data_IF_760783413719
#
_entry.id   IF_760783413719
#
_cell.length_a   1.000
_cell.length_b   1.000
_cell.length_c   1.000
_cell.angle_alpha   90.00
_cell.angle_beta   90.00
_cell.angle_gamma   90.00
#
_symmetry.space_group_name_H-M   'P 1'
#
loop_
_entity.id
_entity.type
_entity.pdbx_description
1 polymer ?
#
# COMPACT_ATOMS: atom_id res chain seq x y z
N UNK A 1 -57.06 -15.86 49.94
CA UNK A 1 -57.62 -15.01 48.74
C UNK A 1 -58.72 -15.25 47.52
N UNK A 2 -59.44 -14.27 46.97
CA UNK A 2 -60.23 -14.25 46.32
C UNK A 2 -59.31 -14.58 44.63
N UNK A 3 -59.80 -15.27 44.37
CA UNK A 3 -59.58 -15.22 42.36
C UNK A 3 -60.78 -15.15 41.52
N UNK A 4 -60.63 -14.44 40.36
CA UNK A 4 -61.56 -14.43 39.44
C UNK A 4 -60.87 -14.66 37.74
N UNK A 5 -61.56 -15.78 37.11
CA UNK A 5 -61.39 -16.09 35.58
C UNK A 5 -62.52 -15.28 35.20
N UNK A 6 -61.95 -14.41 34.27
CA UNK A 6 -62.50 -13.71 32.48
C UNK A 6 -62.88 -14.61 31.72
N UNK A 7 -63.43 -14.21 30.75
CA UNK A 7 -63.82 -14.84 29.83
C UNK A 7 -63.27 -13.64 28.90
N UNK A 8 -61.86 -13.46 28.49
CA UNK A 8 -61.35 -12.55 27.87
C UNK A 8 -60.67 -11.53 28.10
N UNK A 9 -60.61 -11.39 29.78
CA UNK A 9 -59.90 -10.16 30.48
C UNK A 9 -58.76 -11.14 31.01
N UNK A 10 -58.49 -12.25 31.25
CA UNK A 10 -57.41 -12.99 32.27
C UNK A 10 -58.07 -13.19 33.56
N UNK A 11 -57.15 -13.55 34.17
CA UNK A 11 -57.73 -13.50 35.94
C UNK A 11 -57.90 -12.38 36.79
N UNK A 12 -58.48 -12.26 37.65
CA UNK A 12 -58.14 -10.85 38.72
C UNK A 12 -57.59 -11.09 40.21
N UNK A 13 -56.78 -11.30 41.30
CA UNK A 13 -56.71 -11.70 42.39
C UNK A 13 -57.17 -9.99 43.33
N UNK A 14 -58.24 -11.00 44.17
CA UNK A 14 -58.52 -9.85 45.19
C UNK A 14 -57.49 -9.56 46.33
N UNK A 15 -56.79 -8.49 46.57
CA UNK A 15 -55.89 -7.91 47.79
C UNK A 15 -56.49 -7.23 48.59
N UNK A 16 -56.47 -7.31 49.99
CA UNK A 16 -56.46 -6.45 50.47
C UNK A 16 -55.83 -5.80 51.28
N UNK A 17 -55.86 -4.60 51.02
CA UNK A 17 -54.40 -3.58 51.76
C UNK A 17 -54.47 -3.54 53.56
N UNK A 18 -53.49 -2.93 54.26
CA UNK A 18 -53.51 -2.99 55.45
C UNK A 18 -54.91 -1.86 56.48
N UNK A 19 -54.99 -0.98 55.59
CA UNK A 19 -56.73 -0.66 55.60
C UNK A 19 -57.74 -0.64 54.86
N UNK A 20 -58.20 -2.12 55.19
CA UNK A 20 -59.28 -2.94 54.78
C UNK A 20 -59.88 -2.17 53.29
N UNK A 21 -58.71 -1.51 52.25
CA UNK A 21 -58.93 -1.16 50.74
C UNK A 21 -58.65 -2.38 50.13
N UNK A 22 -60.09 -3.02 49.58
CA UNK A 22 -60.11 -3.86 48.40
C UNK A 22 -59.15 -3.24 46.91
N UNK A 23 -58.52 -4.35 46.57
CA UNK A 23 -57.22 -3.86 45.38
C UNK A 23 -57.62 -4.98 44.35
N UNK A 24 -57.85 -4.96 43.18
CA UNK A 24 -58.02 -5.95 41.61
C UNK A 24 -56.50 -6.00 41.81
N UNK A 25 -55.55 -6.22 41.19
CA UNK A 25 -54.67 -7.02 40.45
C UNK A 25 -54.75 -8.31 38.97
N UNK A 26 -54.94 -7.17 38.02
CA UNK A 26 -55.55 -8.51 36.58
C UNK A 26 -53.56 -8.93 36.50
N UNK A 27 -54.08 -10.09 35.68
CA UNK A 27 -53.19 -11.00 35.05
C UNK A 27 -53.42 -11.10 34.09
N UNK A 28 -52.86 -10.76 32.37
CA UNK A 28 -53.77 -11.15 31.19
C UNK A 28 -52.18 -11.38 30.49
N UNK A 29 -52.26 -12.04 28.66
CA UNK A 29 -51.42 -11.92 28.05
C UNK A 29 -50.17 -11.27 28.14
N UNK A 30 -49.99 -10.18 28.60
CA UNK A 30 -48.91 -8.93 28.68
C UNK A 30 -48.23 -9.77 30.12
N UNK A 31 -48.57 -10.12 30.98
CA UNK A 31 -48.16 -10.33 32.03
C UNK A 31 -47.53 -12.01 32.00
N UNK A 32 -48.02 -12.48 30.85
CA UNK A 32 -47.19 -14.24 30.55
C UNK A 32 -48.88 -15.30 30.49
N UNK A 33 -49.53 -15.08 30.79
CA UNK A 33 -50.77 -16.22 30.90
C UNK A 33 -51.16 -16.25 28.92
N UNK A 34 -51.23 -17.70 29.12
CA UNK A 34 -51.01 -18.17 27.85
C UNK A 34 -52.50 -17.81 26.31
N UNK A 35 -53.14 -17.41 27.40
CA UNK A 35 -54.91 -16.64 26.66
C UNK A 35 -55.76 -16.16 27.88
N UNK A 36 -56.33 -15.02 27.36
CA UNK A 36 -57.17 -14.18 28.20
C UNK A 36 -58.36 -14.80 28.73
N UNK A 37 -58.96 -15.93 27.84
CA UNK A 37 -60.19 -16.81 27.70
C UNK A 37 -60.36 -17.79 29.09
N UNK A 38 -60.54 -17.26 30.35
CA UNK A 38 -60.42 -18.49 31.80
C UNK A 38 -61.44 -19.75 31.61
N UNK A 39 -61.14 -20.97 31.83
CA UNK A 39 -61.85 -21.65 31.49
C UNK A 39 -62.25 -22.41 33.12
N UNK A 40 -61.03 -22.41 33.90
CA UNK A 40 -61.20 -22.86 34.89
C UNK A 40 -60.01 -22.80 35.87
N UNK A 41 -59.93 -22.45 37.50
CA UNK A 41 -58.83 -22.10 38.69
C UNK A 41 -58.99 -23.19 39.37
N UNK A 42 -58.08 -23.75 39.49
CA UNK A 42 -58.03 -25.00 40.95
C UNK A 42 -56.55 -24.43 41.36
N UNK A 43 -56.57 -24.71 42.76
CA UNK A 43 -55.19 -24.59 43.51
C UNK A 43 -54.84 -25.60 44.13
N UNK A 44 -53.21 -26.24 43.51
CA UNK A 44 -53.08 -27.39 43.83
C UNK A 44 -52.09 -27.29 45.48
N UNK A 45 -51.94 -28.51 46.16
CA UNK A 45 -51.54 -28.80 47.59
C UNK A 45 -49.85 -27.62 48.04
N UNK A 46 -49.47 -27.44 46.75
CA UNK A 46 -48.23 -26.72 47.23
C UNK A 46 -48.73 -25.02 47.23
N UNK A 47 -49.98 -24.92 46.93
CA UNK A 47 -50.07 -23.27 46.91
C UNK A 47 -50.05 -22.67 45.51
N UNK A 48 -49.65 -23.46 44.24
CA UNK A 48 -49.70 -22.68 42.99
C UNK A 48 -51.40 -22.99 42.26
N UNK A 49 -51.71 -22.25 41.35
CA UNK A 49 -52.77 -22.10 40.94
C UNK A 49 -52.46 -22.80 39.62
N UNK A 50 -53.53 -23.61 39.32
CA UNK A 50 -53.46 -24.29 37.88
C UNK A 50 -55.05 -23.52 37.11
N UNK A 51 -54.43 -23.02 36.01
CA UNK A 51 -55.10 -21.73 35.11
C UNK A 51 -55.54 -22.64 33.88
N UNK A 52 -56.68 -23.17 33.89
CA UNK A 52 -56.99 -24.31 32.67
C UNK A 52 -57.03 -23.01 31.59
N UNK A 53 -57.31 -22.72 30.32
CA UNK A 53 -57.69 -21.56 29.18
C UNK A 53 -58.47 -21.71 28.22
N UNK A 54 -58.41 -21.31 27.00
CA UNK A 54 -59.03 -21.45 25.58
C UNK A 54 -57.82 -21.88 24.51
N UNK A 55 -56.85 -21.37 25.36
CA UNK A 55 -55.35 -21.66 24.76
C UNK A 55 -54.47 -22.40 25.17
N UNK A 56 -53.94 -23.05 26.18
CA UNK A 56 -53.08 -23.76 26.89
C UNK A 56 -54.00 -23.89 28.49
N UNK A 57 -52.72 -24.44 29.40
CA UNK A 57 -52.64 -24.45 30.44
C UNK A 57 -51.44 -23.99 30.93
N UNK A 58 -51.58 -23.33 32.59
CA UNK A 58 -50.78 -22.39 33.52
C UNK A 58 -50.42 -22.74 34.53
N UNK A 59 -49.52 -22.45 35.15
CA UNK A 59 -49.10 -22.74 36.45
C UNK A 59 -48.48 -21.49 37.06
N UNK A 60 -49.21 -21.38 38.07
CA UNK A 60 -48.93 -19.39 38.23
C UNK A 60 -48.13 -20.14 39.87
N UNK A 61 -47.45 -19.33 39.90
CA UNK A 61 -46.35 -20.04 41.23
C UNK A 61 -46.41 -18.76 42.20
N UNK A 62 -47.03 -18.69 43.09
CA UNK A 62 -47.79 -17.39 44.11
C UNK A 62 -46.59 -16.89 44.70
N UNK A 63 -45.49 -17.65 45.11
CA UNK A 63 -44.30 -17.15 45.78
C UNK A 63 -43.13 -16.30 44.49
N UNK A 64 -43.04 -16.88 43.42
CA UNK A 64 -42.25 -16.33 42.66
C UNK A 64 -43.13 -15.24 41.56
N UNK A 65 -44.18 -15.03 41.68
CA UNK A 65 -45.34 -14.49 40.91
C UNK A 65 -45.16 -14.75 39.23
N UNK A 66 -44.83 -15.97 38.81
CA UNK A 66 -44.25 -16.51 37.92
C UNK A 66 -45.46 -17.33 37.20
N UNK A 67 -45.91 -17.23 35.88
CA UNK A 67 -46.36 -18.20 35.08
C UNK A 67 -45.76 -19.07 33.95
N UNK A 68 -46.00 -20.44 34.11
CA UNK A 68 -45.49 -21.49 33.40
C UNK A 68 -46.41 -22.06 32.68
N UNK A 69 -46.83 -22.08 31.25
CA UNK A 69 -47.17 -22.31 30.37
C UNK A 69 -47.06 -23.22 29.95
N UNK A 70 -48.25 -24.55 29.50
CA UNK A 70 -47.81 -25.34 28.84
C UNK A 70 -48.71 -25.73 28.00
N UNK A 71 -48.43 -26.71 26.60
CA UNK A 71 -49.00 -26.46 25.60
C UNK A 71 -48.91 -28.20 24.70
N UNK A 72 -49.48 -28.20 23.51
CA UNK A 72 -49.30 -29.35 23.25
C UNK A 72 -47.79 -29.77 22.65
N UNK A 73 -46.62 -29.17 22.49
CA UNK A 73 -45.48 -29.33 22.95
C UNK A 73 -44.84 -30.25 24.00
N UNK A 74 -45.54 -29.59 25.27
CA UNK A 74 -45.03 -30.07 26.86
C UNK A 74 -45.85 -31.33 26.73
N UNK A 75 -46.82 -32.10 26.01
CA UNK A 75 -47.67 -33.12 25.98
C UNK A 75 -49.48 -33.40 26.04
N UNK A 76 -49.51 -32.07 26.32
CA UNK A 76 -51.36 -31.97 26.05
C UNK A 76 -51.52 -32.25 25.18
N UNK A 77 -52.65 -32.81 24.75
CA UNK A 77 -53.78 -33.56 24.00
C UNK A 77 -54.04 -32.57 22.76
N UNK A 78 -54.69 -31.63 23.68
CA UNK A 78 -55.43 -30.50 23.14
C UNK A 78 -54.84 -29.03 24.29
N UNK A 79 -55.06 -27.84 23.56
CA UNK A 79 -55.11 -26.77 24.21
C UNK A 79 -56.02 -26.22 24.65
N UNK A 80 -56.88 -26.52 24.16
CA UNK A 80 -58.54 -25.64 24.47
C UNK A 80 -59.13 -26.23 25.29
N UNK A 81 -59.52 -25.87 26.59
CA UNK A 81 -60.37 -26.48 27.84
C UNK A 81 -61.64 -26.37 27.73
N UNK A 82 -62.63 -26.68 28.52
CA UNK A 82 -63.72 -26.38 28.73
C UNK A 82 -64.35 -25.66 30.12
N UNK A 83 -64.94 -24.82 29.82
CA UNK A 83 -65.57 -24.71 31.09
C UNK A 83 -65.96 -24.95 32.12
N UNK A 84 -65.24 -25.29 33.54
CA UNK A 84 -65.45 -25.40 34.44
C UNK A 84 -65.13 -26.87 34.82
N UNK A 85 -64.70 -27.77 33.59
CA UNK A 85 -64.41 -28.96 33.65
C UNK A 85 -62.66 -29.30 34.02
N UNK A 86 -62.74 -28.27 35.44
CA UNK A 86 -61.64 -29.10 36.84
C UNK A 86 -61.98 -29.45 37.56
N UNK A 87 -60.87 -30.60 38.26
CA UNK A 87 -61.38 -31.02 39.30
C UNK A 87 -59.85 -31.41 40.08
N UNK A 88 -59.80 -31.30 40.98
CA UNK A 88 -58.58 -32.01 42.37
C UNK A 88 -58.77 -33.06 42.84
N UNK A 89 -58.16 -34.17 42.75
CA UNK A 89 -57.79 -34.86 43.33
C UNK A 89 -57.47 -34.92 44.96
N UNK A 90 -57.54 -35.88 46.10
CA UNK A 90 -56.76 -35.99 47.05
C UNK A 90 -54.89 -36.40 46.88
N UNK A 91 -54.51 -36.91 46.19
CA UNK A 91 -53.36 -37.35 46.11
C UNK A 91 -52.71 -36.47 44.59
N UNK A 92 -52.85 -35.59 44.87
CA UNK A 92 -51.72 -34.20 43.71
C UNK A 92 -52.16 -34.51 42.61
N UNK A 93 -53.22 -35.18 42.57
CA UNK A 93 -53.45 -35.24 40.77
C UNK A 93 -54.48 -34.07 40.32
N UNK A 94 -54.29 -33.62 39.21
CA UNK A 94 -55.82 -32.15 38.73
C UNK A 94 -55.66 -32.74 37.44
N UNK A 95 -57.51 -33.03 37.25
CA UNK A 95 -58.14 -33.10 35.92
C UNK A 95 -58.47 -31.61 35.51
N UNK A 96 -58.16 -31.56 34.10
CA UNK A 96 -58.85 -31.00 33.53
C UNK A 96 -59.39 -31.73 31.55
N UNK A 97 -60.71 -31.01 31.51
CA UNK A 97 -61.49 -31.50 30.52
C UNK A 97 -60.96 -30.77 29.07
N UNK A 98 -60.39 -30.70 28.70
CA UNK A 98 -60.06 -30.30 26.94
C UNK A 98 -61.19 -31.09 26.14
N UNK A 99 -60.73 -30.32 24.75
CA UNK A 99 -61.78 -30.51 23.47
C UNK A 99 -61.04 -31.92 22.88
N UNK A 100 -59.86 -32.68 23.37
CA UNK A 100 -59.49 -33.78 23.02
C UNK A 100 -59.41 -34.83 24.42
N UNK A 101 -59.94 -34.83 25.41
CA UNK A 101 -60.17 -35.73 26.03
C UNK A 101 -59.68 -35.11 27.77
N UNK A 102 -59.49 -35.85 28.16
CA UNK A 102 -59.21 -35.80 29.90
C UNK A 102 -57.62 -35.56 30.04
N UNK A 103 -57.01 -34.43 30.87
CA UNK A 103 -55.72 -34.01 31.09
C UNK A 103 -55.64 -34.49 32.41
N UNK A 104 -54.97 -35.09 32.80
CA UNK A 104 -54.67 -35.50 34.51
C UNK A 104 -53.08 -34.77 34.52
N UNK A 105 -52.28 -34.07 35.83
CA UNK A 105 -51.72 -33.59 35.78
C UNK A 105 -51.02 -33.87 37.83
N UNK A 106 -50.30 -34.50 37.76
CA UNK A 106 -49.20 -34.57 38.90
C UNK A 106 -48.47 -33.45 39.56
N UNK A 107 -49.23 -32.76 40.45
CA UNK A 107 -48.71 -31.55 40.88
C UNK A 107 -47.31 -31.38 41.58
N UNK A 108 -47.07 -32.43 42.13
CA UNK A 108 -45.80 -32.82 43.33
C UNK A 108 -45.21 -33.71 42.43
N UNK A 109 -44.96 -33.53 41.16
CA UNK A 109 -43.60 -34.48 40.78
C UNK A 109 -42.01 -33.13 40.81
N UNK A 110 -41.41 -33.79 41.51
CA UNK A 110 -40.03 -33.02 41.00
C UNK A 110 -39.51 -32.69 39.86
N UNK A 111 -39.12 -31.36 40.11
CA UNK A 111 -38.66 -30.60 38.36
C UNK A 111 -37.57 -31.44 37.84
N UNK A 112 -37.89 -32.33 37.27
CA UNK A 112 -36.43 -33.29 36.35
C UNK A 112 -35.04 -31.96 36.48
N UNK A 113 -33.97 -32.34 37.11
CA UNK A 113 -32.71 -31.31 36.98
C UNK A 113 -32.19 -31.85 35.43
N UNK A 114 -32.26 -31.76 34.01
CA UNK A 114 -31.62 -31.86 33.37
C UNK A 114 -30.46 -31.59 33.74
N UNK A 115 -29.16 -32.55 33.03
CA UNK A 115 -27.86 -32.18 32.94
C UNK A 115 -27.93 -30.96 31.95
N UNK A 116 -26.93 -30.08 32.69
CA UNK A 116 -26.77 -28.96 31.73
C UNK A 116 -26.08 -29.46 30.34
N UNK A 117 -26.90 -29.49 28.90
CA UNK A 117 -26.26 -30.12 27.64
C UNK A 117 -25.08 -29.21 27.42
N UNK A 118 -24.51 -29.93 27.37
CA UNK A 118 -22.92 -29.33 26.95
C UNK A 118 -23.03 -28.90 25.27
N UNK A 119 -22.57 -28.00 24.16
CA UNK A 119 -22.39 -27.73 23.54
C UNK A 119 -21.02 -28.69 22.65
N UNK A 120 -21.74 -28.86 21.06
CA UNK A 120 -20.67 -29.22 20.52
C UNK A 120 -20.95 -28.47 19.05
N UNK A 121 -19.62 -28.43 18.42
CA UNK A 121 -19.80 -28.32 16.72
C UNK A 121 -19.79 -29.18 16.25
N UNK A 122 -20.47 -28.78 15.11
CA UNK A 122 -21.57 -30.38 14.01
C UNK A 122 -20.76 -29.89 12.94
N UNK A 123 -20.78 -28.88 12.47
CA UNK A 123 -20.05 -28.67 11.36
C UNK A 123 -19.12 -26.99 10.88
N UNK A 124 -18.26 -27.55 10.25
CA UNK A 124 -17.49 -26.18 9.63
C UNK A 124 -17.96 -26.40 8.51
N UNK A 125 -17.86 -24.85 7.87
CA UNK A 125 -17.77 -24.55 6.10
C UNK A 125 -16.91 -23.65 5.85
N UNK A 126 -16.09 -23.17 5.16
CA UNK A 126 -15.65 -22.35 4.42
C UNK A 126 -16.09 -21.47 2.94
N UNK A 127 -16.44 -20.69 3.34
CA UNK A 127 -16.89 -19.98 1.96
C UNK A 127 -18.45 -20.51 2.05
N UNK A 128 -18.67 -20.86 1.05
CA UNK A 128 -20.03 -22.01 1.11
C UNK A 128 -19.70 -23.65 1.26
N UNK A 129 -18.83 -23.89 1.40
CA UNK A 129 -18.63 -25.87 1.09
C UNK A 129 -18.15 -26.00 2.43
N UNK A 130 -18.96 -26.99 2.47
CA UNK A 130 -18.93 -28.17 4.02
C UNK A 130 -17.56 -28.54 4.30
N UNK A 131 -16.65 -28.52 4.78
CA UNK A 131 -15.74 -29.13 5.10
C UNK A 131 -15.34 -30.40 6.46
N UNK A 132 -15.00 -31.62 5.28
CA UNK A 132 -14.88 -32.73 6.06
C UNK A 132 -14.04 -32.95 6.65
N UNK A 133 -14.10 -34.11 7.46
CA UNK A 133 -12.77 -35.11 8.47
C UNK A 133 -11.62 -35.22 7.34
N UNK A 134 -10.32 -35.16 7.60
CA UNK A 134 -9.25 -35.54 6.30
C UNK A 134 -8.79 -35.07 5.96
N UNK A 135 -9.45 -33.77 5.60
CA UNK A 135 -8.84 -32.39 4.72
C UNK A 135 -7.55 -31.37 4.56
N UNK A 136 -7.52 -30.70 4.46
CA UNK A 136 -6.03 -29.48 4.67
C UNK A 136 -6.26 -28.92 5.81
N UNK A 137 -7.78 -28.77 6.75
CA UNK A 137 -8.07 -27.72 7.24
C UNK A 137 -8.29 -28.69 8.73
N UNK A 138 -9.13 -29.65 8.80
CA UNK A 138 -9.28 -30.29 9.57
C UNK A 138 -9.37 -32.19 9.18
N UNK A 139 -8.16 -32.47 10.27
CA UNK A 139 -7.99 -33.45 10.74
C UNK A 139 -8.47 -34.39 10.74
N UNK A 140 -9.23 -34.22 12.41
CA UNK A 140 -10.36 -35.03 12.79
C UNK A 140 -11.63 -34.17 12.36
N UNK A 141 -13.06 -34.62 13.28
CA UNK A 141 -14.09 -34.30 13.30
C UNK A 141 -14.23 -33.30 14.03
N UNK A 142 -14.59 -32.41 13.60
CA UNK A 142 -15.23 -31.06 14.45
C UNK A 142 -15.50 -31.15 15.64
N UNK A 143 -16.40 -32.03 16.09
CA UNK A 143 -16.78 -32.22 16.73
C UNK A 143 -16.07 -32.63 18.15
N UNK A 144 -14.53 -32.95 17.70
CA UNK A 144 -13.58 -33.21 19.19
C UNK A 144 -12.58 -32.24 18.88
N UNK A 145 -12.67 -31.79 17.29
CA UNK A 145 -11.31 -30.91 17.29
C UNK A 145 -11.56 -29.87 18.26
N UNK A 146 -9.59 -29.33 18.59
CA UNK A 146 -9.62 -28.05 20.09
C UNK A 146 -9.03 -27.17 19.13
N UNK A 147 -8.36 -27.27 17.77
CA UNK A 147 -7.69 -26.35 16.87
C UNK A 147 -7.92 -26.12 15.81
N UNK A 148 -8.29 -25.34 15.48
CA UNK A 148 -8.67 -24.82 13.47
C UNK A 148 -7.62 -23.90 13.31
N UNK A 149 -6.98 -24.34 12.23
CA UNK A 149 -5.86 -23.59 11.64
C UNK A 149 -7.07 -22.96 9.92
N UNK A 150 -7.25 -21.73 10.25
CA UNK A 150 -7.05 -21.35 8.76
C UNK A 150 -6.45 -20.51 7.91
N UNK A 151 -6.01 -20.03 7.07
CA UNK A 151 -5.21 -19.13 6.07
C UNK A 151 -5.99 -17.43 5.69
N UNK A 152 -5.54 -16.54 5.87
CA UNK A 152 -6.01 -15.72 5.66
C UNK A 152 -6.64 -15.44 4.28
N UNK A 153 -6.28 -16.29 3.42
CA UNK A 153 -6.94 -16.84 2.11
C UNK A 153 -9.04 -16.97 1.88
N UNK A 154 -8.73 -17.62 2.75
CA UNK A 154 -9.97 -17.73 2.95
C UNK A 154 -11.21 -16.86 4.37
N UNK A 155 -11.57 -15.82 3.07
CA UNK A 155 -12.57 -14.97 3.69
C UNK A 155 -13.37 -14.91 4.65
N UNK A 156 -13.98 -16.17 4.43
CA UNK A 156 -15.50 -16.43 5.25
C UNK A 156 -15.52 -18.17 5.75
N UNK A 157 -15.66 -18.20 7.33
CA UNK A 157 -16.08 -19.22 7.17
C UNK A 157 -17.27 -19.07 8.43
N UNK A 158 -18.03 -20.38 8.47
CA UNK A 158 -19.32 -20.32 9.45
C UNK A 158 -19.39 -22.13 10.19
N UNK A 159 -19.20 -21.97 11.68
CA UNK A 159 -20.00 -22.79 12.53
C UNK A 159 -20.99 -23.13 12.81
N UNK A 160 -21.55 -24.80 12.72
CA UNK A 160 -22.69 -24.92 13.59
C UNK A 160 -22.57 -25.30 14.78
N UNK A 161 -23.05 -25.14 15.25
CA UNK A 161 -22.95 -25.69 16.70
C UNK A 161 -24.78 -25.95 17.52
N UNK A 162 -24.21 -27.34 18.15
CA UNK A 162 -25.72 -28.17 18.77
C UNK A 162 -25.12 -28.06 20.19
N UNK A 163 -26.52 -27.78 21.29
CA UNK A 163 -26.75 -28.70 22.23
C UNK A 163 -27.36 -30.02 22.05
N UNK A 164 -26.83 -30.82 23.02
CA UNK A 164 -27.38 -31.99 22.87
C UNK A 164 -28.49 -32.23 23.87
N UNK A 165 -29.33 -31.36 23.41
CA UNK A 165 -31.02 -31.32 24.17
C UNK A 165 -31.98 -31.78 23.24
N UNK A 166 -32.77 -32.68 23.70
CA UNK A 166 -33.90 -33.36 23.08
C UNK A 166 -35.58 -32.96 22.86
N UNK A 167 -35.65 -31.78 24.20
CA UNK A 167 -36.69 -31.16 24.33
C UNK A 167 -37.38 -30.85 23.98
N UNK A 168 -38.46 -30.77 23.43
CA UNK A 168 -39.66 -30.50 22.75
C UNK A 168 -39.70 -29.07 22.79
N UNK A 169 -39.15 -28.07 23.67
CA UNK A 169 -39.51 -26.64 24.09
C UNK A 169 -38.37 -25.91 23.30
N UNK A 170 -38.13 -24.91 21.95
CA UNK A 170 -36.87 -24.81 21.60
C UNK A 170 -36.99 -23.62 22.27
N UNK A 171 -37.22 -23.23 23.06
CA UNK A 171 -36.77 -21.38 23.75
C UNK A 171 -35.60 -21.39 24.21
N UNK A 172 -34.52 -22.49 24.24
CA UNK A 172 -33.41 -22.11 24.31
C UNK A 172 -32.57 -21.07 23.39
N UNK A 173 -31.83 -20.52 24.36
CA UNK A 173 -30.56 -19.05 23.64
C UNK A 173 -29.36 -19.90 23.62
N UNK A 174 -29.00 -19.79 22.61
CA UNK A 174 -27.67 -20.12 22.06
C UNK A 174 -26.83 -18.64 22.40
N UNK A 175 -25.66 -18.27 22.89
CA UNK A 175 -24.49 -17.43 22.90
C UNK A 175 -23.23 -17.27 22.90
N UNK A 176 -22.96 -17.07 21.43
CA UNK A 176 -21.69 -17.31 21.19
C UNK A 176 -21.15 -15.51 21.02
N UNK A 177 -19.29 -15.99 21.51
CA UNK A 177 -18.88 -14.45 21.08
C UNK A 177 -17.02 -15.27 20.40
N UNK A 178 -16.72 -14.61 19.62
CA UNK A 178 -15.10 -14.69 19.22
C UNK A 178 -14.38 -14.03 20.03
N UNK A 179 -13.43 -14.94 21.09
CA UNK A 179 -12.75 -13.88 22.21
C UNK A 179 -11.50 -13.44 20.63
N UNK A 180 -11.41 -11.59 20.83
CA UNK A 180 -10.13 -11.38 20.25
C UNK A 180 -10.96 -10.52 19.28
N UNK A 181 -12.06 -10.76 18.58
CA UNK A 181 -13.00 -9.97 17.57
C UNK A 181 -14.38 -9.35 18.70
N UNK A 182 -14.91 -10.21 19.33
CA UNK A 182 -16.02 -9.77 19.57
C UNK A 182 -15.89 -9.15 20.95
N UNK A 183 -16.64 -7.45 21.47
CA UNK A 183 -17.00 -7.30 22.83
C UNK A 183 -17.86 -7.91 23.61
N UNK A 184 -18.78 -8.45 23.01
CA UNK A 184 -19.98 -8.79 23.36
C UNK A 184 -20.62 -10.18 22.92
N UNK A 185 -21.49 -10.76 23.91
CA UNK A 185 -21.88 -12.19 24.01
C UNK A 185 -23.14 -11.75 22.94
N UNK A 186 -22.98 -12.43 21.74
CA UNK A 186 -24.24 -12.24 20.69
C UNK A 186 -25.13 -13.63 21.06
N UNK A 187 -26.62 -13.13 20.86
CA UNK A 187 -27.64 -13.87 21.82
C UNK A 187 -28.72 -14.24 20.51
N UNK A 188 -28.68 -15.62 20.00
CA UNK A 188 -29.73 -16.18 19.01
C UNK A 188 -30.72 -17.14 19.50
N UNK A 189 -31.66 -17.46 19.18
CA UNK A 189 -33.04 -18.20 19.36
C UNK A 189 -32.38 -19.32 19.22
N UNK A 190 -32.78 -20.88 19.43
CA UNK A 190 -32.43 -22.24 19.32
C UNK A 190 -32.76 -22.86 17.68
N UNK A 191 -33.28 -21.74 16.78
CA UNK A 191 -33.32 -22.11 15.41
C UNK A 191 -32.61 -21.46 14.58
N UNK A 192 -31.61 -20.48 15.20
CA UNK A 192 -30.38 -20.20 14.42
C UNK A 192 -29.08 -20.59 15.18
N UNK A 193 -28.54 -21.83 14.69
CA UNK A 193 -27.42 -22.71 15.37
C UNK A 193 -25.96 -22.30 14.45
N UNK A 194 -25.66 -21.54 13.97
CA UNK A 194 -24.64 -21.24 13.36
C UNK A 194 -23.78 -19.98 13.63
N UNK A 195 -22.57 -19.60 13.81
CA UNK A 195 -22.12 -18.20 13.55
C UNK A 195 -20.97 -18.31 12.53
N UNK A 196 -21.13 -16.81 12.12
CA UNK A 196 -20.07 -16.77 10.40
C UNK A 196 -19.72 -15.39 11.10
N UNK A 197 -18.39 -15.84 10.22
CA UNK A 197 -17.28 -14.86 10.90
C UNK A 197 -16.96 -14.35 8.93
N UNK A 198 -16.39 -13.09 8.69
CA UNK A 198 -16.23 -12.44 7.48
C UNK A 198 -14.44 -11.73 7.74
N UNK A 199 -13.74 -11.70 6.78
CA UNK A 199 -12.49 -11.10 6.53
C UNK A 199 -12.12 -10.73 8.22
N UNK A 200 -11.49 -12.21 8.98
CA UNK A 200 -10.73 -11.87 10.02
C UNK A 200 -9.43 -11.35 10.31
N UNK A 201 -8.78 -10.91 10.76
CA UNK A 201 -7.09 -10.35 10.69
C UNK A 201 -6.62 -11.29 10.75
N UNK A 202 -5.23 -11.75 10.45
CA UNK A 202 -4.26 -12.85 11.02
C UNK A 202 -4.06 -12.51 12.60
N UNK A 203 -4.53 -13.76 13.16
CA UNK A 203 -4.57 -13.39 14.68
C UNK A 203 -4.54 -14.81 15.20
N UNK A 204 -4.65 -15.18 16.74
CA UNK A 204 -4.89 -15.92 17.56
C UNK A 204 -6.64 -15.49 18.01
N UNK A 205 -7.70 -16.17 18.06
CA UNK A 205 -9.12 -15.90 18.75
C UNK A 205 -9.21 -17.71 18.88
N UNK A 206 -10.26 -16.95 19.79
CA UNK A 206 -11.17 -18.45 20.95
C UNK A 206 -12.63 -17.75 20.35
N UNK A 207 -13.22 -18.96 19.95
CA UNK A 207 -14.59 -18.96 19.65
C UNK A 207 -15.13 -19.49 20.75
N UNK A 208 -16.35 -18.64 21.52
CA UNK A 208 -16.73 -19.28 23.24
C UNK A 208 -18.63 -19.73 22.47
N UNK A 209 -19.21 -20.66 22.39
CA UNK A 209 -20.50 -20.76 22.56
C UNK A 209 -20.92 -21.79 23.81
N UNK A 210 -22.18 -21.12 24.12
CA UNK A 210 -23.17 -21.42 25.50
C UNK A 210 -24.37 -22.06 24.97
N UNK A 211 -24.95 -22.82 26.27
CA UNK A 211 -26.00 -22.82 25.92
C UNK A 211 -27.13 -22.60 27.01
N UNK A 212 -27.99 -21.92 26.98
CA UNK A 212 -28.98 -21.56 28.54
C UNK A 212 -30.07 -21.92 28.08
N UNK A 213 -30.77 -23.19 28.64
CA UNK A 213 -31.93 -23.65 28.98
C UNK A 213 -33.11 -22.96 29.98
N UNK A 214 -33.99 -22.28 28.63
CA UNK A 214 -35.17 -21.62 30.27
C UNK A 214 -34.65 -20.78 30.67
N UNK A 215 -33.57 -20.08 30.26
CA UNK A 215 -33.17 -18.39 31.02
C UNK A 215 -32.30 -18.83 32.59
N UNK A 216 -32.55 -19.81 33.25
CA UNK A 216 -31.80 -19.88 34.25
C UNK A 216 -30.53 -21.03 34.29
N UNK A 217 -29.78 -20.37 34.52
CA UNK A 217 -28.16 -20.47 34.65
C UNK A 217 -27.72 -20.08 33.35
N UNK A 218 -26.80 -18.60 33.92
CA UNK A 218 -25.85 -18.20 33.08
C UNK A 218 -24.29 -19.10 32.89
N UNK A 219 -24.22 -19.94 33.91
CA UNK A 219 -22.94 -20.14 34.31
C UNK A 219 -21.79 -21.17 34.19
N UNK A 220 -22.07 -22.06 33.65
CA UNK A 220 -21.08 -23.36 33.51
C UNK A 220 -20.74 -23.98 31.72
N UNK A 221 -21.76 -24.03 31.06
CA UNK A 221 -21.69 -24.66 29.86
C UNK A 221 -20.92 -24.22 28.67
N UNK A 222 -19.71 -23.41 28.65
CA UNK A 222 -19.07 -22.75 27.57
C UNK A 222 -18.05 -24.24 27.20
N UNK A 223 -18.25 -23.91 25.59
CA UNK A 223 -17.67 -24.79 25.01
C UNK A 223 -16.45 -23.56 23.68
N UNK A 224 -15.40 -24.18 24.37
CA UNK A 224 -14.42 -23.39 23.29
C UNK A 224 -13.99 -23.97 22.14
N UNK A 225 -13.28 -23.17 21.01
CA UNK A 225 -12.74 -23.83 19.99
C UNK A 225 -11.30 -22.73 19.81
N UNK A 226 -10.22 -23.11 20.06
CA UNK A 226 -9.27 -21.99 19.14
C UNK A 226 -9.00 -22.15 17.67
N UNK A 227 -8.74 -20.96 17.21
CA UNK A 227 -9.12 -20.98 16.08
C UNK A 227 -7.91 -19.75 15.54
N UNK A 228 -6.86 -20.26 14.70
CA UNK A 228 -5.51 -19.18 14.38
C UNK A 228 -5.53 -18.80 12.80
N UNK A 229 -5.59 -17.72 12.31
CA UNK A 229 -5.58 -17.47 11.00
C UNK A 229 -4.00 -17.44 10.91
N UNK A 230 -3.69 -17.85 10.12
CA UNK A 230 -2.12 -17.71 9.21
C UNK A 230 -2.25 -16.26 8.10
N UNK A 231 -1.41 -15.74 8.09
CA UNK A 231 -1.12 -14.67 7.56
C UNK A 231 -0.07 -15.42 6.06
N UNK A 232 -0.96 -14.19 5.21
CA UNK A 232 0.33 -14.86 3.95
C UNK A 232 1.82 -14.34 4.36
N UNK A 233 2.61 -15.61 3.72
CA UNK A 233 3.96 -15.57 3.63
C UNK A 233 5.17 -14.29 3.52
N UNK A 234 4.29 -13.37 3.12
CA UNK A 234 5.28 -11.66 2.71
C UNK A 234 4.99 -11.12 3.78
N UNK A 235 3.81 -11.40 4.52
CA UNK A 235 3.42 -10.13 5.86
C UNK A 235 4.11 -10.99 6.75
N UNK A 236 4.94 -11.93 6.73
CA UNK A 236 5.73 -12.43 7.71
C UNK A 236 6.92 -11.51 7.75
N UNK A 237 7.26 -11.51 9.30
CA UNK A 237 8.52 -10.57 9.99
C UNK A 237 9.53 -10.98 9.11
N UNK A 238 10.29 -11.73 9.21
CA UNK A 238 11.01 -12.83 8.34
C UNK A 238 11.25 -12.49 7.04
N UNK A 239 10.13 -12.75 5.98
CA UNK A 239 10.27 -12.16 4.60
C UNK A 239 10.43 -10.53 4.54
N UNK A 240 9.53 -9.67 5.79
CA UNK A 240 10.03 -8.13 5.26
C UNK A 240 11.05 -7.77 6.42
N UNK A 241 12.40 -8.60 6.87
CA UNK A 241 13.42 -8.25 7.19
C UNK A 241 14.14 -8.68 5.88
N UNK A 242 14.25 -9.99 5.28
CA UNK A 242 14.70 -10.13 4.24
C UNK A 242 14.42 -8.98 2.63
N UNK A 243 13.34 -8.51 2.76
CA UNK A 243 13.35 -7.02 1.58
C UNK A 243 14.03 -6.22 2.45
N UNK A 244 14.34 -5.76 3.52
CA UNK A 244 14.85 -4.65 3.93
C UNK A 244 16.71 -4.68 3.68
N UNK A 245 16.62 -6.47 4.22
CA UNK A 245 18.15 -6.51 3.65
C UNK A 245 18.77 -6.49 1.84
N UNK A 246 17.74 -6.98 1.96
CA UNK A 246 17.53 -6.79 0.21
C UNK A 246 17.98 -5.01 -0.41
N UNK A 247 17.26 -4.33 0.43
CA UNK A 247 16.91 -2.88 -0.24
C UNK A 247 18.00 -2.35 0.17
N UNK A 248 19.26 -2.55 1.42
CA UNK A 248 19.85 -1.83 2.07
C UNK A 248 21.26 -2.56 1.12
N UNK A 249 21.28 -3.70 0.96
CA UNK A 249 22.09 -4.39 -0.11
C UNK A 249 22.07 -3.28 -1.73
N UNK A 250 20.73 -3.41 -1.80
CA UNK A 250 20.94 -2.84 -3.49
C UNK A 250 21.39 -1.02 -3.30
N UNK A 251 20.77 -0.65 -2.21
CA UNK A 251 21.54 0.97 -1.78
C UNK A 251 23.09 1.16 -1.65
N UNK A 252 23.72 0.01 -0.98
CA UNK A 252 25.20 -0.47 -0.66
C UNK A 252 25.77 -0.98 -2.31
N UNK A 253 25.11 -0.87 -3.18
CA UNK A 253 25.40 -1.36 -4.55
C UNK A 253 25.67 -0.14 -5.50
N UNK A 254 24.41 -0.04 -5.28
CA UNK A 254 24.08 1.58 -6.30
C UNK A 254 25.27 2.42 -5.59
N UNK A 255 25.71 3.04 -3.93
CA UNK A 255 26.67 3.83 -3.48
C UNK A 255 28.06 3.32 -4.25
N UNK A 256 28.52 1.84 -4.23
CA UNK A 256 29.93 1.33 -5.25
C UNK A 256 30.08 1.92 -6.26
N UNK A 257 28.72 1.59 -6.78
CA UNK A 257 28.88 1.84 -8.31
C UNK A 257 29.11 3.58 -8.64
N UNK A 258 28.42 4.53 -7.79
CA UNK A 258 28.58 5.41 -8.27
C UNK A 258 29.69 6.23 -7.68
N UNK A 259 30.48 5.63 -6.59
CA UNK A 259 32.11 5.93 -6.60
C UNK A 259 32.96 5.11 -7.41
N UNK A 260 32.86 4.05 -7.71
CA UNK A 260 33.66 3.49 -9.21
C UNK A 260 33.44 4.45 -10.16
N UNK A 261 32.27 4.87 -10.64
CA UNK A 261 31.78 6.08 -11.90
C UNK A 261 32.69 7.51 -11.59
N UNK A 262 32.40 7.47 -10.54
CA UNK A 262 33.58 8.71 -10.20
C UNK A 262 34.90 8.82 -10.10
N UNK A 263 35.57 7.45 -9.19
CA UNK A 263 36.90 7.21 -9.84
C UNK A 263 37.46 7.71 -11.08
N UNK A 264 36.76 6.45 -12.13
CA UNK A 264 36.92 6.69 -13.56
C UNK A 264 36.69 8.10 -14.30
N UNK A 265 35.77 9.03 -13.65
CA UNK A 265 35.56 10.11 -14.69
C UNK A 265 37.10 10.94 -14.04
N UNK A 266 37.43 10.92 -12.75
CA UNK A 266 38.63 11.76 -12.10
C UNK A 266 39.82 11.20 -12.89
N UNK A 267 40.03 9.83 -13.75
CA UNK A 267 41.00 9.58 -14.23
C UNK A 267 41.22 9.86 -15.42
N UNK A 268 39.71 9.77 -16.39
CA UNK A 268 39.26 10.02 -17.65
C UNK A 268 39.98 11.89 -17.47
N UNK A 269 39.46 13.35 -16.28
CA UNK A 269 39.63 13.90 -16.51
C UNK A 269 41.41 14.21 -16.42
N UNK A 270 42.10 13.82 -15.49
CA UNK A 270 43.78 13.54 -15.20
C UNK A 270 44.17 13.32 -16.22
N UNK A 271 43.84 12.31 -16.97
CA UNK A 271 44.50 11.85 -18.64
C UNK A 271 44.31 12.63 -19.65
N UNK A 272 43.02 13.57 -19.44
CA UNK A 272 42.60 14.71 -20.55
C UNK A 272 43.24 15.73 -20.00
N UNK A 273 43.45 16.30 -19.26
CA UNK A 273 44.43 17.01 -18.62
C UNK A 273 45.89 17.24 -18.94
N UNK A 274 46.82 15.92 -18.73
CA UNK A 274 47.56 15.80 -19.09
C UNK A 274 47.68 15.61 -20.71
N UNK A 275 47.41 14.99 -21.17
CA UNK A 275 47.57 15.07 -22.59
C UNK A 275 47.39 16.46 -23.25
N UNK A 276 46.63 17.58 -23.00
CA UNK A 276 46.51 18.71 -23.07
C UNK A 276 47.15 19.32 -22.79
N UNK A 277 47.83 19.30 -21.60
CA UNK A 277 48.74 19.89 -21.29
C UNK A 277 50.47 19.66 -22.00
N UNK A 278 50.74 18.29 -22.51
CA UNK A 278 51.59 17.74 -23.11
C UNK A 278 51.65 18.04 -24.75
N UNK A 279 50.57 18.03 -24.89
CA UNK A 279 49.89 19.10 -26.33
C UNK A 279 50.11 20.61 -26.87
N UNK A 280 49.53 21.06 -25.62
CA UNK A 280 49.94 22.75 -25.46
C UNK A 280 52.13 22.74 -25.17
N UNK A 281 52.40 21.93 -24.30
CA UNK A 281 53.82 22.18 -24.25
C UNK A 281 54.42 22.27 -25.79
N UNK A 282 53.91 21.10 -26.18
CA UNK A 282 54.59 21.23 -27.89
C UNK A 282 54.37 22.01 -28.38
N UNK A 283 53.07 22.55 -28.54
CA UNK A 283 52.52 23.83 -29.47
C UNK A 283 53.38 24.83 -28.95
N UNK A 284 53.67 25.28 -27.10
CA UNK A 284 54.56 26.46 -27.27
C UNK A 284 55.84 25.62 -27.68
N UNK A 285 56.99 25.05 -27.36
CA UNK A 285 57.63 25.00 -28.04
C UNK A 285 58.15 25.04 -30.15
N UNK A 286 56.84 24.39 -30.37
CA UNK A 286 57.00 24.84 -31.69
C UNK A 286 57.28 26.23 -31.94
N UNK A 287 55.78 27.01 -31.02
CA UNK A 287 56.34 28.28 -31.50
C UNK A 287 57.50 28.96 -31.17
N UNK A 288 57.76 28.88 -30.12
CA UNK A 288 59.24 29.07 -29.56
C UNK A 288 60.47 29.20 -30.71
N UNK A 289 60.22 27.90 -31.17
CA UNK A 289 61.06 27.65 -32.70
C UNK A 289 61.02 28.69 -33.66
N UNK A 290 59.79 28.80 -34.09
CA UNK A 290 59.40 29.39 -35.20
C UNK A 290 59.66 30.82 -34.71
N UNK A 291 59.43 31.52 -33.81
CA UNK A 291 59.71 32.87 -33.59
C UNK A 291 61.31 32.76 -33.68
N UNK A 292 62.07 31.98 -32.83
CA UNK A 292 63.73 32.06 -33.66
C UNK A 292 63.75 32.23 -34.65
N UNK A 293 63.47 31.19 -35.44
CA UNK A 293 63.78 30.62 -37.19
C UNK A 293 63.14 32.26 -37.29
N UNK A 294 61.93 32.86 -37.14
CA UNK A 294 61.37 34.29 -37.91
C UNK A 294 62.28 35.43 -37.48
N UNK A 295 63.10 35.10 -36.31
CA UNK A 295 63.81 36.59 -35.76
C UNK A 295 65.60 36.69 -36.40
N UNK A 296 65.96 35.69 -36.82
CA UNK A 296 66.93 34.93 -37.38
C UNK A 296 66.62 35.68 -39.08
N UNK A 297 65.57 35.22 -39.76
CA UNK A 297 65.18 35.34 -40.82
C UNK A 297 65.08 37.27 -41.18
N UNK A 298 64.59 37.37 -40.11
CA UNK A 298 64.39 39.07 -39.85
C UNK A 298 66.37 39.82 -40.03
N UNK A 299 66.50 39.37 -38.91
CA UNK A 299 68.31 39.73 -38.96
C UNK A 299 68.76 39.28 -40.43
N UNK A 300 68.46 38.28 -41.06
CA UNK A 300 69.56 38.04 -42.15
C UNK A 300 68.77 39.09 -43.56
N UNK A 301 67.59 39.39 -43.41
CA UNK A 301 67.10 40.71 -44.12
C UNK A 301 67.58 42.02 -44.00
N UNK A 302 67.73 42.33 -42.41
CA UNK A 302 67.95 43.36 -42.59
C UNK A 302 69.77 43.90 -43.14
N UNK A 303 70.37 42.36 -42.89
CA UNK A 303 71.70 42.36 -43.17
C UNK A 303 71.99 42.30 -45.13
N UNK A 304 71.01 41.75 -45.39
CA UNK A 304 70.50 41.91 -47.00
C UNK A 304 70.43 43.39 -47.39
N UNK A 305 69.30 44.11 -46.75
CA UNK A 305 69.04 45.22 -47.23
C UNK A 305 70.18 45.99 -46.86
N UNK A 306 71.11 46.67 -45.43
CA UNK A 306 72.57 46.59 -45.59
C UNK A 306 73.51 46.68 -46.73
N UNK A 307 73.32 45.51 -47.32
CA UNK A 307 74.35 45.04 -48.26
C UNK A 307 73.64 45.86 -49.48
N UNK A 308 72.30 45.71 -50.02
CA UNK A 308 71.50 45.94 -51.51
C UNK A 308 72.19 47.59 -50.94
N UNK A 309 71.96 48.39 -49.83
CA UNK A 309 72.09 50.05 -49.67
C UNK A 309 73.44 50.43 -49.92
N UNK A 310 74.43 49.45 -49.49
CA UNK A 310 75.95 49.74 -49.93
C UNK A 310 75.98 49.75 -51.46
N UNK A 311 75.51 48.40 -52.08
CA UNK A 311 75.57 48.27 -53.90
C UNK A 311 75.24 49.38 -54.62
N UNK A 312 73.84 50.03 -54.04
CA UNK A 312 73.21 51.56 -54.74
C UNK A 312 74.01 52.50 -54.81
N UNK A 313 74.79 52.92 -53.46
CA UNK A 313 75.45 53.81 -53.54
C UNK A 313 76.95 53.65 -53.81
N UNK A 314 77.54 52.35 -54.58
CA UNK A 314 78.70 52.41 -55.23
C UNK A 314 78.35 52.38 -56.52
N UNK A 315 76.84 51.86 -57.36
CA UNK A 315 76.48 52.15 -58.34
C UNK A 315 76.09 53.59 -58.62
N UNK A 316 75.28 54.34 -57.63
CA UNK A 316 75.83 56.02 -58.04
C UNK A 316 77.11 56.92 -58.21
N UNK A 317 78.11 56.18 -57.47
CA UNK A 317 79.84 56.78 -57.32
C UNK A 317 80.44 56.44 -58.54
N UNK A 318 79.67 54.73 -58.78
CA UNK A 318 80.25 54.50 -60.29
C UNK A 318 79.58 55.59 -61.65
N UNK A 319 78.40 55.56 -61.34
CA UNK A 319 77.65 56.07 -62.28
C UNK A 319 78.27 58.60 -62.67
N UNK A 320 78.44 59.03 -61.60
CA UNK A 320 79.30 59.90 -61.38
C UNK A 320 80.22 59.68 -62.14
N UNK A 321 81.24 58.91 -61.72
CA UNK A 321 82.66 58.30 -62.40
C UNK A 321 82.37 58.41 -63.89
N UNK A 322 81.54 57.51 -64.30
CA UNK A 322 81.29 57.98 -65.74
C UNK A 322 80.88 59.36 -66.46
N UNK A 323 80.09 59.74 -65.97
CA UNK A 323 79.62 61.40 -66.43
C UNK A 323 80.84 62.12 -66.14
N UNK A 324 81.46 61.79 -65.22
CA UNK A 324 82.88 62.73 -65.09
C UNK A 324 84.08 62.74 -66.13
N UNK A 325 83.98 61.21 -66.64
CA UNK A 325 85.10 60.75 -67.74
C UNK A 325 83.89 61.37 -68.97
N UNK A 326 83.53 60.96 -69.18
CA UNK A 326 82.82 61.66 -70.68
C UNK A 326 82.69 63.15 -70.54
N UNK A 327 82.79 63.85 -69.68
CA UNK A 327 83.02 65.51 -69.93
C UNK A 327 84.53 65.83 -69.95
N UNK A 328 85.42 64.86 -69.63
CA UNK A 328 86.38 65.43 -69.94
C UNK A 328 87.02 64.45 -71.32
N UNK A 329 86.50 63.78 -71.75
CA UNK A 329 86.35 63.28 -72.90
C UNK A 329 86.27 64.58 -74.03
N UNK A 330 84.87 65.22 -73.83
CA UNK A 330 84.58 66.07 -74.51
C UNK A 330 85.19 67.52 -74.59
N UNK A 331 85.61 67.66 -73.45
CA UNK A 331 87.02 68.96 -73.29
C UNK A 331 87.64 68.21 -74.11
N UNK A 332 88.44 67.29 -74.13
CA UNK A 332 90.02 66.94 -74.73
C UNK A 332 90.05 67.05 -76.18
N UNK A 333 88.64 66.53 -76.69
CA UNK A 333 88.45 66.76 -78.38
C UNK A 333 88.39 68.33 -78.86
N UNK A 334 87.62 69.17 -78.21
CA UNK A 334 87.42 70.61 -78.53
C UNK A 334 88.32 71.32 -78.55
N UNK A 335 89.60 70.90 -77.58
CA UNK A 335 91.29 71.47 -77.67
C UNK A 335 92.12 71.03 -78.14
N UNK A 336 91.95 69.59 -78.73
CA UNK A 336 92.62 68.87 -80.01
C UNK A 336 91.91 69.88 -81.65
N UNK A 337 90.92 70.13 -81.13
CA UNK A 337 90.31 70.91 -82.91
C UNK A 337 90.81 72.43 -82.98
N UNK A 338 91.32 72.80 -81.89
CA UNK A 338 91.75 74.33 -82.08
C UNK A 338 93.33 74.48 -82.13
N UNK A 339 93.86 73.43 -81.56
CA UNK A 339 95.41 73.38 -81.71
C UNK A 339 95.70 72.54 -83.32
N UNK A 340 95.25 72.47 -84.05
CA UNK A 340 95.51 72.11 -85.43
C UNK A 340 95.11 72.77 -86.41
N UNK A 341 94.12 73.82 -86.16
CA UNK A 341 93.63 74.67 -86.90
C UNK A 341 94.82 75.79 -87.21
N UNK A 342 95.67 76.19 -86.40
CA UNK A 342 96.57 77.18 -86.05
C UNK A 342 97.81 77.26 -86.74
N UNK A 343 98.67 75.99 -86.70
CA UNK A 343 99.77 75.77 -87.98
C UNK A 343 99.03 75.58 -89.20
N UNK A 344 98.15 74.96 -89.74
CA UNK A 344 97.47 74.83 -91.06
C UNK A 344 97.27 75.95 -91.41
N UNK A 345 96.50 77.00 -90.49
CA UNK A 345 96.36 78.56 -91.65
C UNK A 345 97.85 79.02 -91.86
N UNK A 346 98.96 78.97 -90.88
CA UNK A 346 100.41 79.41 -91.04
C UNK A 346 100.56 78.90 -92.36
N UNK A 347 100.80 77.43 -92.40
CA UNK A 347 101.33 76.75 -94.05
C UNK A 347 100.62 76.53 -94.80
N UNK A 348 98.83 77.28 -95.40
CA UNK A 348 98.76 77.74 -96.24
C UNK A 348 98.61 79.33 -97.01
N UNK A 349 98.72 79.97 -96.23
CA UNK A 349 99.17 81.30 -96.59
C UNK A 349 100.59 81.70 -97.62
N UNK A 350 101.44 81.27 -97.39
CA UNK A 350 103.17 80.87 -98.09
C UNK A 350 102.65 80.52 -99.10
N UNK A 351 102.08 79.22 -99.10
CA UNK A 351 102.01 78.42 -100.08
C UNK A 351 100.88 79.03 -101.81
N UNK A 352 100.09 80.04 -100.73
CA UNK A 352 99.13 80.73 -102.02
C UNK A 352 100.01 81.83 -102.39
N UNK A 353 101.24 81.97 -101.88
CA UNK A 353 101.98 83.22 -102.35
C UNK A 353 102.98 82.60 -103.36
N UNK A 354 103.55 81.28 -102.88
CA UNK A 354 104.52 80.34 -103.82
C UNK A 354 104.28 80.18 -105.04
N UNK A 355 102.60 80.06 -105.12
CA UNK A 355 101.75 79.44 -106.46
C UNK A 355 101.69 80.95 -107.34
N UNK A 356 101.89 81.87 -107.21
CA UNK A 356 101.50 83.08 -107.74
C UNK A 356 103.21 83.45 -108.33
N UNK A 357 104.22 82.78 -107.96
CA UNK A 357 105.41 83.23 -108.55
C UNK A 357 106.03 82.38 -109.34
N UNK A 358 105.25 80.95 -109.94
CA UNK A 358 105.67 80.53 -110.46
C UNK A 358 105.26 79.88 -111.68
N UNK A 359 104.01 80.73 -112.78
CA UNK A 359 103.36 80.32 -113.50
C UNK A 359 103.77 81.75 -114.07
N UNK A 360 104.41 82.10 -115.42
CA UNK A 360 104.40 82.81 -116.37
C UNK A 360 105.67 84.28 -116.34
N UNK A 361 106.65 84.17 -117.19
CA UNK A 361 107.79 85.59 -117.00
C UNK A 361 107.41 85.83 -118.37
N UNK A 362 106.72 86.74 -118.62
CA UNK A 362 107.00 88.22 -119.66
C UNK A 362 106.34 89.54 -119.35
N UNK A 363 107.04 90.60 -119.57
CA UNK A 363 107.13 91.86 -119.70
C UNK A 363 106.77 92.70 -118.82
N UNK A 364 107.72 93.21 -118.00
CA UNK A 364 108.28 94.89 -117.85
C UNK A 364 107.04 95.63 -117.08
N UNK A 365 108.11 96.20 -116.34
CA UNK A 365 107.06 97.53 -115.23
C UNK A 365 107.12 96.82 -114.32
#
# INVERSE_FOLDING_TARGET
>A
TLWLGSNGYGIYQRKIDAQGKEQFISYSTAQGLPNNSIRGILEDNNGNLWISTNNGLSCYHQAENRFINYTIQDGLIDTQFYWNASCGSSHDLLYFGSVGGLVAIESNRPAMSLPAAKVRFTRLRIGNEEILPGSEYLSEDIAITTELKLHEKEKSFSLEFAALNFESNNTAIYSYRLVGFDDKWVQVPGNRRFASYTNLPPGSYTLQVRYTPDGENEGENITELNITIVPYFYKTVWFILFIIVLLSVSVWQFYQWRIRNLKRQKEYLHRTVEERTHELEQQKHLLENQTDELSRQNQMLIQQNEKITRQKAQLIRMSRKVQELTLDKISFFTNITHEFRTPITLIIGPIERALKLSYNPQVIE
#
